data_IF_654203830779
#
_entry.id   IF_654203830779
#
_cell.length_a   1.000
_cell.length_b   1.000
_cell.length_c   1.000
_cell.angle_alpha   90.00
_cell.angle_beta   90.00
_cell.angle_gamma   90.00
#
_symmetry.space_group_name_H-M   'P 1'
#
loop_
_entity.id
_entity.type
_entity.pdbx_description
1 polymer ?
#
# COMPACT_ATOMS: atom_id res chain seq x y z
N UNK A 1 31.43 -12.62 1.69
CA UNK A 1 30.63 -11.41 2.52
C UNK A 1 30.06 -10.54 2.33
N UNK A 2 31.24 -9.66 1.64
CA UNK A 2 30.15 -8.53 0.56
C UNK A 2 28.86 -8.78 -0.24
N UNK A 3 28.39 -10.20 -1.16
CA UNK A 3 27.48 -10.28 -1.54
C UNK A 3 26.39 -10.70 -0.91
N UNK A 4 26.63 -11.66 0.22
CA UNK A 4 25.81 -12.08 1.72
C UNK A 4 25.00 -10.52 1.83
N UNK A 5 25.82 -9.70 2.07
CA UNK A 5 25.28 -8.46 2.93
C UNK A 5 24.39 -7.54 1.95
N UNK A 6 24.77 -7.27 0.87
CA UNK A 6 24.11 -7.04 -0.35
C UNK A 6 22.24 -7.53 -0.53
N UNK A 7 23.20 -8.90 -0.65
CA UNK A 7 21.62 -9.99 -0.87
C UNK A 7 20.92 -9.63 0.19
N UNK A 8 20.74 -9.72 1.86
CA UNK A 8 20.17 -9.19 2.84
C UNK A 8 19.91 -7.86 3.09
N UNK A 9 20.35 -6.59 2.68
CA UNK A 9 19.60 -5.82 2.02
C UNK A 9 19.06 -5.64 1.21
N UNK A 10 19.35 -6.17 0.03
CA UNK A 10 17.60 -6.36 -1.03
C UNK A 10 16.51 -6.85 -0.51
N UNK A 11 16.70 -7.69 0.80
CA UNK A 11 15.96 -8.90 1.22
C UNK A 11 15.35 -7.53 2.42
N UNK A 12 16.11 -6.86 3.39
CA UNK A 12 15.42 -6.07 4.40
C UNK A 12 14.69 -4.75 3.63
N UNK A 13 15.19 -4.04 2.51
CA UNK A 13 14.47 -3.50 1.49
C UNK A 13 13.21 -3.55 0.94
N UNK A 14 13.26 -5.07 0.69
CA UNK A 14 11.83 -5.83 0.39
C UNK A 14 10.54 -5.70 1.64
N UNK A 15 11.45 -6.10 2.52
CA UNK A 15 10.34 -6.25 3.85
C UNK A 15 10.17 -4.64 3.94
N UNK A 16 10.83 -3.53 4.02
CA UNK A 16 10.41 -2.41 4.27
C UNK A 16 9.53 -1.78 3.30
N UNK A 17 9.45 -2.25 1.97
CA UNK A 17 8.37 -2.20 1.11
C UNK A 17 7.32 -2.60 1.68
N UNK A 18 6.97 -3.93 2.10
CA UNK A 18 6.01 -5.10 1.49
C UNK A 18 5.07 -4.95 3.04
N UNK A 19 5.87 -5.00 4.07
CA UNK A 19 4.84 -5.02 5.68
C UNK A 19 4.46 -3.27 5.92
N UNK A 20 5.20 -2.26 5.45
CA UNK A 20 4.60 -1.38 5.50
C UNK A 20 3.05 -0.84 4.54
N UNK A 21 3.07 -1.59 3.08
CA UNK A 21 1.96 -1.84 2.31
C UNK A 21 0.87 -1.94 3.18
N UNK A 22 1.04 -3.58 3.47
CA UNK A 22 0.39 -4.32 3.89
C UNK A 22 -0.28 -3.82 5.56
N UNK A 23 0.72 -2.87 6.20
CA UNK A 23 -0.29 -1.93 7.10
C UNK A 23 -1.42 -1.05 6.83
N UNK A 24 -0.82 -0.27 5.64
CA UNK A 24 -1.67 0.48 5.18
C UNK A 24 -3.18 -0.04 4.62
N UNK A 25 -2.94 -1.11 3.59
CA UNK A 25 -3.86 -1.95 3.64
C UNK A 25 -5.06 -2.42 4.38
N UNK A 26 -4.23 -2.90 5.60
CA UNK A 26 -4.88 -3.25 6.83
C UNK A 26 -5.44 -2.19 7.90
N UNK A 27 -5.11 -1.15 7.65
CA UNK A 27 -6.08 0.08 8.21
C UNK A 27 -6.91 0.56 7.25
N UNK A 28 -6.72 0.08 6.13
CA UNK A 28 -7.95 0.51 4.43
C UNK A 28 -8.97 -0.86 5.28
N UNK A 29 -9.03 -1.94 5.84
CA UNK A 29 -10.00 -2.56 5.68
C UNK A 29 -10.51 -2.68 7.11
N UNK A 30 -10.00 -2.06 8.34
CA UNK A 30 -10.68 -1.74 9.54
C UNK A 30 -11.77 -0.92 9.21
N UNK A 31 -11.78 -0.05 8.62
CA UNK A 31 -12.92 0.77 8.00
C UNK A 31 -14.00 0.31 6.96
N UNK A 32 -14.08 -0.90 7.21
CA UNK A 32 -14.82 -1.71 5.86
C UNK A 32 -15.75 -1.39 5.73
N UNK A 33 -16.68 -0.66 6.47
CA UNK A 33 -18.27 -0.20 6.20
C UNK A 33 -18.00 1.29 5.97
N UNK A 34 -17.33 1.93 6.19
CA UNK A 34 -16.75 2.95 5.58
C UNK A 34 -16.52 3.05 4.46
N UNK A 35 -15.38 2.37 4.17
CA UNK A 35 -14.84 2.46 2.48
C UNK A 35 -15.89 1.96 1.89
N UNK A 36 -17.21 1.11 2.41
CA UNK A 36 -18.47 0.33 1.31
C UNK A 36 -19.00 1.69 0.97
N UNK A 37 -19.31 2.64 1.97
CA UNK A 37 -20.10 3.82 1.46
C UNK A 37 -19.46 4.65 0.68
N UNK A 38 -17.85 5.34 1.18
CA UNK A 38 -16.88 5.70 0.12
C UNK A 38 -16.80 5.28 -1.13
N UNK A 39 -16.83 3.90 -1.92
CA UNK A 39 -16.61 3.70 -2.76
C UNK A 39 -18.29 3.86 -4.00
N UNK A 40 -18.80 3.72 -3.03
CA UNK A 40 -20.49 3.87 -4.28
C UNK A 40 -20.76 5.49 -4.55
N UNK A 41 -20.29 6.53 -3.58
CA UNK A 41 -20.33 7.35 -3.46
C UNK A 41 -19.04 8.06 -4.55
N UNK A 42 -17.96 7.53 -4.51
CA UNK A 42 -16.40 7.83 -5.51
C UNK A 42 -16.80 8.00 -6.48
N UNK A 43 -17.49 6.66 -7.05
CA UNK A 43 -17.97 6.22 -8.43
C UNK A 43 -18.94 7.72 -9.08
N UNK A 44 -19.33 8.43 -7.86
CA UNK A 44 -20.60 9.22 -8.66
C UNK A 44 -19.66 10.82 -9.05
N UNK A 45 -18.01 10.80 -8.15
CA UNK A 45 -17.34 12.13 -8.42
C UNK A 45 -16.06 11.46 -9.70
N UNK A 46 -15.72 12.85 -10.38
CA UNK A 46 -14.35 12.58 -11.30
C UNK A 46 -13.34 12.08 -10.23
N UNK A 47 -12.72 11.34 -11.35
CA UNK A 47 -11.76 9.76 -10.55
C UNK A 47 -9.97 11.26 -10.54
N UNK A 48 -9.67 11.20 -9.93
CA UNK A 48 -8.06 12.16 -10.30
C UNK A 48 -7.54 11.00 -11.11
N UNK A 49 -6.58 11.74 -12.34
CA UNK A 49 -6.20 11.23 -13.45
C UNK A 49 -5.12 10.24 -13.19
N UNK A 50 -5.10 9.44 -14.25
CA UNK A 50 -3.79 8.14 -13.75
C UNK A 50 -2.67 8.43 -14.28
N UNK A 51 -2.72 9.83 -15.02
CA UNK A 51 -1.42 10.05 -15.43
C UNK A 51 -0.43 11.19 -14.12
N UNK A 52 -1.43 11.15 -13.43
CA UNK A 52 -0.17 11.48 -11.66
C UNK A 52 0.09 10.36 -11.32
N UNK A 53 0.55 9.19 -11.62
CA UNK A 53 1.30 8.57 -11.13
C UNK A 53 3.01 8.52 -11.17
N UNK A 54 3.10 9.78 -12.07
CA UNK A 54 4.35 10.25 -12.52
C UNK A 54 4.84 10.66 -11.56
N UNK A 55 4.08 11.03 -10.39
CA UNK A 55 4.39 11.91 -9.58
C UNK A 55 3.48 11.74 -8.30
N UNK A 56 3.94 10.49 -7.80
CA UNK A 56 2.71 9.63 -6.65
C UNK A 56 2.88 10.50 -5.72
N UNK A 57 3.61 11.17 -5.39
CA UNK A 57 3.08 12.29 -4.09
C UNK A 57 1.78 12.96 -4.35
N UNK A 58 1.97 13.98 -5.12
CA UNK A 58 0.65 15.29 -6.17
C UNK A 58 -0.42 14.40 -6.15
N UNK A 59 -0.44 12.81 -6.48
CA UNK A 59 -1.32 11.87 -6.91
C UNK A 59 -2.45 11.73 -5.45
N UNK A 60 -1.41 11.02 -4.33
CA UNK A 60 -1.76 10.89 -3.16
C UNK A 60 -2.45 11.73 -2.81
N UNK A 61 -1.87 13.56 -2.87
CA UNK A 61 -2.41 14.49 -2.09
C UNK A 61 -3.77 14.39 -2.87
N UNK A 62 -3.98 14.57 -4.54
CA UNK A 62 -5.06 14.85 -4.89
C UNK A 62 -6.44 13.89 -4.60
N UNK A 63 -5.96 12.64 -4.47
CA UNK A 63 -6.83 11.11 -3.86
C UNK A 63 -7.06 11.69 -2.48
N UNK A 64 -6.34 12.10 -1.45
CA UNK A 64 -6.51 12.63 -0.25
C UNK A 64 -7.15 13.60 0.09
N UNK A 65 -7.22 14.73 -0.87
CA UNK A 65 -8.39 15.58 -0.80
C UNK A 65 -9.87 15.55 -1.04
N UNK A 66 -9.76 14.57 -2.43
CA UNK A 66 -11.32 13.77 -2.99
C UNK A 66 -11.92 13.10 -1.78
N UNK A 67 -10.70 12.33 -1.75
CA UNK A 67 -11.50 11.34 -0.03
C UNK A 67 -12.24 11.88 0.75
N UNK A 68 -11.74 13.41 1.03
CA UNK A 68 -11.82 14.33 2.59
C UNK A 68 -13.02 14.61 1.85
N UNK A 69 -13.31 15.52 0.84
CA UNK A 69 -14.55 15.57 0.11
C UNK A 69 -15.94 14.65 0.29
N UNK A 70 -15.69 13.43 -0.66
CA UNK A 70 -16.66 12.30 -0.54
C UNK A 70 -17.23 12.05 0.98
N UNK A 71 -15.92 11.96 1.94
CA UNK A 71 -16.52 11.97 3.46
C UNK A 71 -16.66 13.05 4.54
N UNK A 72 -16.55 14.27 4.09
CA UNK A 72 -17.44 15.59 4.40
C UNK A 72 -18.61 15.14 4.17
N UNK A 73 -19.23 14.53 3.17
CA UNK A 73 -20.65 14.73 2.37
C UNK A 73 -21.29 13.21 3.13
N UNK A 74 -20.51 12.06 3.63
CA UNK A 74 -20.94 10.99 4.44
C UNK A 74 -21.03 11.28 5.96
N UNK A 75 -20.15 12.31 6.13
CA UNK A 75 -20.23 12.37 7.49
C UNK A 75 -21.20 13.43 8.58
N UNK A 76 -22.71 13.44 8.62
CA UNK A 76 -23.31 13.97 9.32
C UNK A 76 -23.54 13.80 10.67
N UNK A 77 -22.08 13.49 11.12
CA UNK A 77 -22.02 13.69 12.56
C UNK A 77 -20.13 13.83 13.30
N UNK A 78 -20.15 14.44 14.11
CA UNK A 78 -18.65 15.13 14.23
C UNK A 78 -17.70 13.56 14.63
N UNK A 79 -18.23 12.50 15.21
CA UNK A 79 -17.45 11.56 15.60
C UNK A 79 -17.16 10.48 14.70
N UNK A 80 -17.59 10.45 12.66
CA UNK A 80 -17.44 10.00 12.20
C UNK A 80 -16.84 10.26 11.34
N UNK A 81 -16.38 11.82 11.44
CA UNK A 81 -15.69 12.77 10.13
C UNK A 81 -13.82 12.59 11.49
N UNK A 82 -13.98 12.30 12.50
CA UNK A 82 -12.16 12.39 13.10
C UNK A 82 -11.66 10.84 12.87
N UNK A 83 -12.64 10.05 12.99
CA UNK A 83 -12.08 8.63 12.70
C UNK A 83 -11.37 8.23 11.39
N UNK A 84 -12.16 8.99 10.48
CA UNK A 84 -12.11 8.83 8.74
C UNK A 84 -10.79 9.47 8.89
N UNK A 85 -10.47 10.81 9.12
CA UNK A 85 -9.44 11.48 9.26
C UNK A 85 -8.48 11.03 9.51
N UNK A 86 -8.33 10.50 10.50
CA UNK A 86 -7.18 9.59 12.02
C UNK A 86 -6.93 8.69 10.58
N UNK A 87 -8.07 7.47 9.76
CA UNK A 87 -7.86 6.15 9.24
C UNK A 87 -6.81 6.92 7.96
N UNK A 88 -7.53 8.25 7.46
CA UNK A 88 -6.46 8.65 5.95
C UNK A 88 -5.14 8.29 6.21
N UNK A 89 -4.80 9.34 7.41
CA UNK A 89 -3.35 9.92 7.94
C UNK A 89 -2.41 8.94 8.72
N UNK A 90 -3.53 7.75 8.67
CA UNK A 90 -2.24 6.58 9.01
C UNK A 90 -2.01 5.50 8.03
N UNK A 91 -2.95 5.45 6.99
CA UNK A 91 -3.23 4.65 5.54
C UNK A 91 -1.99 5.50 5.00
N UNK A 92 -2.02 6.81 4.99
CA UNK A 92 -0.96 7.90 3.96
C UNK A 92 0.17 7.60 4.79
N UNK A 93 0.61 7.45 5.56
CA UNK A 93 1.76 7.15 6.60
C UNK A 93 2.47 5.99 6.12
N UNK A 94 1.66 4.88 6.55
CA UNK A 94 2.40 3.60 5.77
C UNK A 94 2.38 3.53 4.41
N UNK A 95 1.42 4.09 3.50
CA UNK A 95 2.35 4.02 1.74
C UNK A 95 3.26 4.50 1.80
N UNK A 96 3.67 6.37 2.24
CA UNK A 96 4.94 6.77 2.47
C UNK A 96 6.33 5.51 2.42
N UNK A 97 6.02 5.14 4.27
CA UNK A 97 7.34 4.56 4.58
C UNK A 97 7.23 2.97 3.34
N UNK A 98 6.51 2.89 2.88
CA UNK A 98 6.66 1.83 1.39
C UNK A 98 6.83 2.41 0.63
N UNK A 99 7.00 3.33 0.05
CA UNK A 99 7.01 3.93 -0.78
C UNK A 99 8.87 4.14 -0.86
N UNK A 100 9.36 4.67 0.51
CA UNK A 100 10.35 4.62 0.62
C UNK A 100 11.24 3.32 0.44
N UNK A 101 10.84 2.20 1.15
CA UNK A 101 10.97 1.36 1.25
C UNK A 101 11.67 0.44 -0.14
N UNK A 102 10.34 0.78 -1.24
CA UNK A 102 10.60 0.16 -2.60
C UNK A 102 11.85 0.85 -2.91
N UNK A 103 11.81 2.33 -3.21
CA UNK A 103 12.74 3.08 -3.90
C UNK A 103 14.32 2.70 -2.96
N UNK A 104 14.35 2.45 -1.66
CA UNK A 104 15.35 1.48 -1.42
C UNK A 104 16.09 0.28 -1.84
N UNK A 105 14.79 -0.60 -2.10
CA UNK A 105 14.52 -1.97 -2.62
C UNK A 105 15.29 -1.75 -4.09
N UNK A 106 15.04 -0.64 -5.06
CA UNK A 106 15.41 -0.82 -6.47
C UNK A 106 16.94 -0.18 -6.38
N UNK A 107 17.55 0.64 -5.27
CA UNK A 107 18.93 1.37 -5.20
C UNK A 107 19.70 -0.60 -5.13
N UNK A 108 19.16 -1.03 -3.77
CA UNK A 108 20.09 -2.33 -3.37
C UNK A 108 19.85 -3.60 -4.55
N UNK A 109 18.78 -3.49 -5.63
CA UNK A 109 19.12 -4.13 -6.75
C UNK A 109 19.95 -3.48 -7.41
N UNK A 110 19.71 -2.26 -7.85
CA UNK A 110 20.85 -2.26 -8.86
C UNK A 110 22.25 -2.06 -8.13
N UNK A 111 22.75 -1.96 -6.70
CA UNK A 111 24.02 -2.42 -6.36
C UNK A 111 24.21 -3.82 -6.51
N UNK A 112 23.32 -4.96 -6.92
CA UNK A 112 23.46 -6.34 -6.88
C UNK A 112 23.83 -6.73 -8.03
N UNK A 113 22.78 -6.03 -8.98
CA UNK A 113 22.73 -6.55 -10.64
C UNK A 113 24.41 -5.81 -10.73
N UNK A 114 25.20 -4.30 -10.42
CA UNK A 114 26.27 -4.54 -10.76
C UNK A 114 27.79 -4.87 -10.15
N UNK A 115 27.34 -5.62 -9.25
CA UNK A 115 28.33 -6.66 -8.72
C UNK A 115 28.33 -8.35 -9.36
N UNK A 116 27.17 -8.59 -9.96
CA UNK A 116 26.87 -9.38 -10.81
C UNK A 116 27.22 -9.62 -11.89
N UNK A 117 27.70 -8.32 -12.46
CA UNK A 117 28.34 -7.94 -13.84
C UNK A 117 26.83 -8.18 -14.96
N UNK A 118 25.85 -8.25 -14.26
CA UNK A 118 24.15 -8.55 -15.07
C UNK A 118 24.29 -6.86 -16.43
N UNK A 119 24.82 -6.75 -16.70
CA UNK A 119 24.53 -5.37 -17.65
C UNK A 119 23.05 -5.45 -18.28
N UNK A 120 22.57 -6.30 -18.34
CA UNK A 120 21.13 -6.21 -18.82
C UNK A 120 19.82 -5.29 -18.28
N UNK A 121 19.20 -4.28 -18.46
CA UNK A 121 18.37 -3.49 -18.19
C UNK A 121 17.18 -4.41 -18.59
N UNK A 122 16.93 -5.66 -19.09
CA UNK A 122 15.78 -6.42 -19.16
C UNK A 122 15.64 -7.57 -18.02
N UNK A 123 16.99 -7.32 -17.66
CA UNK A 123 16.98 -8.46 -16.28
C UNK A 123 16.72 -7.62 -15.03
N UNK A 124 16.91 -6.09 -15.04
CA UNK A 124 16.94 -5.79 -13.66
C UNK A 124 15.24 -4.93 -13.78
N UNK A 125 14.64 -4.77 -14.89
CA UNK A 125 13.36 -4.38 -15.13
C UNK A 125 12.86 -5.19 -15.29
N UNK A 126 12.52 -6.76 -15.42
CA UNK A 126 12.03 -8.07 -14.82
C UNK A 126 12.10 -8.22 -13.12
N UNK A 127 13.59 -8.20 -12.08
CA UNK A 127 13.52 -8.30 -11.42
C UNK A 127 13.05 -7.40 -10.64
N UNK A 128 12.80 -6.09 -10.57
CA UNK A 128 12.17 -5.03 -10.37
C UNK A 128 10.53 -5.44 -9.82
N UNK A 129 10.02 -5.77 -11.40
CA UNK A 129 8.58 -6.49 -11.76
C UNK A 129 8.14 -6.88 -10.52
N UNK A 130 8.93 -8.66 -10.78
CA UNK A 130 8.75 -9.66 -9.78
C UNK A 130 8.70 -8.90 -8.53
N UNK A 131 9.97 -8.37 -7.72
CA UNK A 131 9.64 -8.00 -6.44
C UNK A 131 8.55 -7.69 -6.17
N UNK A 132 8.62 -6.05 -6.77
CA UNK A 132 7.26 -5.58 -6.35
C UNK A 132 6.10 -6.39 -6.45
N UNK A 133 5.61 -7.02 -7.33
CA UNK A 133 4.50 -8.24 -7.63
C UNK A 133 4.28 -9.08 -6.63
N UNK A 134 5.49 -9.38 -6.19
CA UNK A 134 5.75 -10.31 -5.04
C UNK A 134 5.19 -10.24 -3.24
N UNK A 135 5.67 -8.23 -3.31
CA UNK A 135 5.67 -7.12 -2.04
C UNK A 135 3.69 -7.16 -2.09
N UNK A 136 3.25 -7.23 -3.37
CA UNK A 136 2.09 -6.77 -3.63
C UNK A 136 0.77 -7.71 -3.32
N UNK A 137 1.52 -9.00 -3.86
CA UNK A 137 0.46 -10.27 -3.64
C UNK A 137 1.39 -10.84 -2.12
N UNK A 138 1.95 -10.63 -1.54
CA UNK A 138 2.16 -11.16 0.15
C UNK A 138 1.41 -10.28 0.93
N UNK A 139 1.00 -8.81 0.42
CA UNK A 139 0.30 -7.97 1.22
C UNK A 139 -1.11 -8.15 1.26
N UNK A 140 -1.72 -8.17 -0.05
CA UNK A 140 -2.97 -8.77 -0.57
C UNK A 140 -3.33 -10.07 0.02
N UNK A 141 -2.61 -10.84 -0.23
CA UNK A 141 -2.91 -12.47 0.29
C UNK A 141 -3.36 -12.17 1.91
N UNK A 142 -2.37 -11.79 2.80
CA UNK A 142 -2.45 -11.77 4.33
C UNK A 142 -3.38 -10.64 4.58
N UNK A 143 -3.77 -10.01 4.10
CA UNK A 143 -5.31 -8.86 3.97
C UNK A 143 -6.43 -10.09 3.97
N UNK A 144 -6.45 -10.84 2.89
CA UNK A 144 -7.42 -11.62 2.69
C UNK A 144 -7.75 -12.63 3.97
N UNK A 145 -6.56 -13.11 4.12
CA UNK A 145 -6.87 -14.40 4.87
C UNK A 145 -7.38 -13.77 6.24
N UNK A 146 -6.70 -12.63 6.73
CA UNK A 146 -6.88 -11.94 8.15
C UNK A 146 -8.60 -11.82 7.81
N UNK A 147 -8.91 -10.80 6.61
CA UNK A 147 -10.54 -10.57 6.87
C UNK A 147 -11.48 -12.41 6.87
N UNK A 148 -10.71 -13.56 6.23
CA UNK A 148 -11.67 -14.84 6.47
C UNK A 148 -11.82 -14.84 7.72
N UNK A 149 -10.63 -14.89 8.26
CA UNK A 149 -10.23 -15.48 9.81
C UNK A 149 -11.82 -14.83 10.62
N UNK A 150 -11.54 -13.43 10.25
CA UNK A 150 -12.33 -12.46 11.27
C UNK A 150 -13.74 -12.92 11.16
N UNK A 151 -14.52 -13.25 10.20
CA UNK A 151 -15.72 -13.49 9.10
C UNK A 151 -16.13 -15.17 10.11
N UNK A 152 -15.03 -15.90 10.22
CA UNK A 152 -15.26 -17.02 10.56
C UNK A 152 -15.30 -17.14 12.22
N UNK A 153 -14.91 -16.25 12.71
CA UNK A 153 -14.87 -15.99 14.12
C UNK A 153 -16.56 -15.59 14.46
N UNK A 154 -16.71 -14.77 13.80
CA UNK A 154 -18.32 -14.19 13.95
C UNK A 154 -19.44 -15.06 13.61
N UNK A 155 -19.23 -16.05 12.76
CA UNK A 155 -19.99 -16.87 12.00
C UNK A 155 -19.82 -17.67 13.55
N UNK A 156 -19.11 -18.44 13.91
CA UNK A 156 -18.68 -19.60 15.09
C UNK A 156 -19.78 -18.59 16.47
N UNK A 157 -19.95 -17.61 16.47
CA UNK A 157 -20.34 -16.55 17.76
C UNK A 157 -21.88 -16.12 17.72
N UNK A 158 -22.29 -17.15 16.70
CA UNK A 158 -23.81 -16.39 16.36
C UNK A 158 -24.58 -17.83 16.88
N UNK A 159 -25.79 -17.93 17.60
CA UNK A 159 -26.04 -19.02 18.09
C UNK A 159 -27.02 -19.52 17.14
#
# INVERSE_FOLDING_TARGET
>A
MATVIKVLSLIADWLLYSFPFYQGLMELGEYDVIMRRYSRISKRRESVSPWWWFFPIVKVHKEKKRALAILAELSKGHHTREQVITFINKATAWFYVSLAGWLKMLVSLFDLEEQFNLSSILIFLCALVALTAAGIFNAVGRVTYHHKDKLELQLKQRP
#
